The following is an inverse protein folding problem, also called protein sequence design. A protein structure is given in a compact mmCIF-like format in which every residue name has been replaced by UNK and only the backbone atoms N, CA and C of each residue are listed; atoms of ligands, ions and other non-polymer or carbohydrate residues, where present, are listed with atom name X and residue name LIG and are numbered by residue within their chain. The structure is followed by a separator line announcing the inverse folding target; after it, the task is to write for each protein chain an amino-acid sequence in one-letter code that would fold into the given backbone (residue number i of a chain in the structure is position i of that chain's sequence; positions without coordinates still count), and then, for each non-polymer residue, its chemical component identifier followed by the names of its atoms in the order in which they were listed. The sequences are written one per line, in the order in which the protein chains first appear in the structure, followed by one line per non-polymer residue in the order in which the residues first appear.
data_IF_483298597244
#
_entry.id   IF_483298597244
#
_cell.length_a   1.000
_cell.length_b   1.000
_cell.length_c   1.000
_cell.angle_alpha   90.00
_cell.angle_beta   90.00
_cell.angle_gamma   90.00
#
_symmetry.space_group_name_H-M   'P 1'
#
loop_
_entity.id
_entity.type
_entity.pdbx_description
1 polymer ?
#
# COMPACT_ATOMS: atom_id res chain seq x y z
N UNK A 1 3.08 59.98 11.49
CA UNK A 1 2.45 58.90 10.75
C UNK A 1 3.00 58.30 9.70
N UNK A 2 2.96 59.04 8.52
CA UNK A 2 3.32 58.11 7.37
C UNK A 2 4.64 57.83 7.46
N UNK A 3 5.91 58.04 8.07
CA UNK A 3 6.87 57.31 8.74
C UNK A 3 6.73 56.36 8.84
N UNK A 4 5.93 55.91 10.10
CA UNK A 4 5.68 54.98 11.03
C UNK A 4 5.09 54.08 9.86
N UNK A 5 4.04 54.28 9.51
CA UNK A 5 3.53 53.20 8.50
C UNK A 5 4.46 52.52 7.42
N UNK A 6 5.08 53.43 6.59
CA UNK A 6 6.36 53.13 5.68
C UNK A 6 7.34 52.01 6.52
N UNK A 7 7.85 52.27 7.70
CA UNK A 7 8.37 51.24 8.33
C UNK A 7 8.15 50.28 8.68
N UNK A 8 6.89 50.07 9.22
CA UNK A 8 6.23 48.70 9.47
C UNK A 8 5.87 48.35 7.53
N UNK A 9 5.51 49.04 6.89
CA UNK A 9 5.45 48.15 5.91
C UNK A 9 6.81 47.67 5.41
N UNK A 10 8.03 48.05 5.41
CA UNK A 10 9.41 47.58 4.86
C UNK A 10 9.48 46.57 5.87
N UNK A 11 9.35 46.39 7.15
CA UNK A 11 9.81 46.05 8.18
C UNK A 11 8.76 43.98 7.95
N UNK A 12 7.70 44.14 7.49
CA UNK A 12 6.61 43.35 7.01
C UNK A 12 7.16 42.83 6.19
N UNK A 13 7.64 43.81 5.10
CA UNK A 13 8.19 43.02 3.29
C UNK A 13 9.21 42.14 3.90
N UNK A 14 10.24 42.71 4.58
CA UNK A 14 11.82 41.87 5.15
C UNK A 14 11.28 40.59 5.57
N UNK A 15 9.96 40.71 6.68
CA UNK A 15 9.92 39.20 7.35
C UNK A 15 9.11 38.40 6.76
N UNK A 16 8.47 38.82 5.90
CA UNK A 16 7.62 38.27 4.45
C UNK A 16 9.11 37.27 3.33
N UNK A 17 9.96 38.05 3.33
CA UNK A 17 11.05 37.49 2.46
C UNK A 17 11.74 36.79 3.12
N UNK A 18 12.25 36.97 4.54
CA UNK A 18 13.27 35.93 4.98
C UNK A 18 12.25 34.25 5.31
N UNK A 19 10.98 35.25 5.93
CA UNK A 19 9.69 33.53 6.19
C UNK A 19 9.89 32.41 4.71
N UNK A 20 9.89 33.49 3.75
CA UNK A 20 9.61 32.91 1.59
C UNK A 20 10.90 32.37 2.05
N UNK A 21 12.29 32.89 1.87
CA UNK A 21 13.85 31.92 2.16
C UNK A 21 13.51 30.99 2.84
N UNK A 22 13.42 30.74 3.83
CA UNK A 22 12.94 30.10 4.96
C UNK A 22 12.35 28.70 4.46
N UNK A 23 11.27 29.08 4.14
CA UNK A 23 10.18 27.52 4.07
C UNK A 23 10.80 27.26 2.06
N UNK A 24 11.26 28.23 1.41
CA UNK A 24 11.69 27.86 -0.15
C UNK A 24 13.58 27.05 0.19
N UNK A 25 14.02 27.36 1.14
CA UNK A 25 15.41 26.63 1.49
C UNK A 25 15.28 25.40 2.62
N UNK A 26 14.09 25.17 3.32
CA UNK A 26 13.57 23.92 3.80
C UNK A 26 13.00 23.05 3.17
N UNK A 27 11.78 23.51 2.10
CA UNK A 27 11.45 22.23 1.08
C UNK A 27 12.69 21.85 -0.15
N UNK A 28 14.16 22.32 -0.25
CA UNK A 28 15.06 22.08 -0.94
C UNK A 28 16.17 20.91 -0.33
N UNK A 29 15.28 21.18 1.16
CA UNK A 29 16.13 20.35 2.03
C UNK A 29 17.41 20.60 2.66
N UNK A 30 17.76 21.97 2.08
CA UNK A 30 19.01 23.10 2.74
C UNK A 30 19.84 23.08 4.36
N UNK A 31 18.17 22.99 4.91
CA UNK A 31 18.75 22.35 6.33
C UNK A 31 18.82 21.20 7.01
N UNK A 32 18.76 19.90 6.25
CA UNK A 32 19.30 18.86 6.12
C UNK A 32 18.11 17.97 6.19
N UNK A 33 17.97 16.89 6.16
CA UNK A 33 17.22 15.69 5.62
C UNK A 33 17.09 15.18 6.80
N UNK A 34 15.90 14.87 7.77
CA UNK A 34 15.99 13.61 8.62
C UNK A 34 15.45 12.35 8.03
N UNK A 35 15.72 11.33 8.47
CA UNK A 35 15.86 9.87 7.17
C UNK A 35 14.84 8.89 8.98
N UNK A 36 14.19 8.31 8.80
CA UNK A 36 13.68 7.49 9.91
C UNK A 36 12.69 6.21 8.90
N UNK A 37 12.66 5.26 9.54
CA UNK A 37 11.64 4.12 9.20
C UNK A 37 10.31 3.93 9.70
N UNK A 38 9.60 3.76 8.97
CA UNK A 38 7.81 3.66 8.90
C UNK A 38 7.32 2.61 8.59
N UNK A 39 6.48 1.55 9.29
CA UNK A 39 5.71 0.84 8.80
C UNK A 39 4.81 1.21 8.32
N UNK A 40 4.47 0.60 7.09
CA UNK A 40 3.00 1.13 6.33
C UNK A 40 2.43 -0.23 5.81
N UNK A 41 1.23 -0.47 5.22
CA UNK A 41 0.30 -1.44 4.77
C UNK A 41 -0.18 -1.34 3.04
N UNK A 42 0.44 -2.14 2.37
CA UNK A 42 -0.21 -2.25 1.12
C UNK A 42 -1.64 -3.27 1.51
N UNK A 43 -2.30 -2.62 1.14
CA UNK A 43 -4.10 -2.99 0.83
C UNK A 43 -4.38 -3.61 -0.71
N UNK A 44 -4.61 -4.47 -1.08
CA UNK A 44 -4.98 -5.32 -2.36
C UNK A 44 -6.14 -5.84 -2.40
N UNK A 45 -6.92 -6.08 -3.58
CA UNK A 45 -8.37 -6.58 -3.08
C UNK A 45 -8.33 -7.82 -4.49
N UNK A 46 -8.79 -8.80 -3.88
CA UNK A 46 -8.76 -10.37 -4.54
C UNK A 46 -10.19 -10.44 -4.94
N UNK A 47 -10.96 -11.09 -5.94
CA UNK A 47 -12.12 -11.89 -6.43
C UNK A 47 -11.94 -13.10 -7.01
N UNK A 48 -11.85 -14.24 -6.00
CA UNK A 48 -11.53 -15.60 -6.43
C UNK A 48 -13.02 -16.08 -7.32
N UNK A 49 -12.86 -16.49 -8.41
CA UNK A 49 -13.93 -16.76 -9.42
C UNK A 49 -13.36 -18.46 -9.70
N UNK A 50 -14.56 -18.93 -10.14
CA UNK A 50 -14.94 -20.66 -9.72
C UNK A 50 -14.22 -20.74 -11.90
N UNK A 51 -12.97 -21.26 -12.03
CA UNK A 51 -12.26 -21.08 -13.33
C UNK A 51 -13.18 -21.76 -14.32
N UNK A 52 -13.79 -22.31 -14.47
CA UNK A 52 -15.39 -22.65 -15.69
C UNK A 52 -16.29 -21.71 -15.67
N UNK A 53 -17.04 -21.32 -14.60
CA UNK A 53 -18.45 -20.84 -14.26
C UNK A 53 -18.12 -18.82 -14.63
N UNK A 54 -16.53 -18.81 -13.81
CA UNK A 54 -16.03 -17.24 -13.93
C UNK A 54 -17.12 -16.80 -12.31
N UNK A 55 -18.49 -17.85 -11.91
CA UNK A 55 -19.36 -17.33 -10.51
C UNK A 55 -18.14 -16.81 -9.60
N UNK A 56 -18.46 -15.96 -8.98
CA UNK A 56 -17.70 -15.55 -7.97
C UNK A 56 -17.51 -16.98 -6.30
N UNK A 57 -17.08 -16.90 -5.93
CA UNK A 57 -16.59 -18.24 -4.51
C UNK A 57 -15.96 -17.12 -3.74
N UNK A 58 -17.71 -17.28 -2.77
CA UNK A 58 -17.36 -16.88 -1.43
C UNK A 58 -16.73 -17.97 -0.27
N UNK A 59 -16.72 -17.11 1.27
CA UNK A 59 -15.93 -18.23 2.30
C UNK A 59 -14.46 -18.15 1.46
N UNK A 60 -13.76 -18.03 0.61
CA UNK A 60 -12.67 -18.11 0.54
C UNK A 60 -11.29 -17.39 1.95
N UNK A 61 -10.90 -18.23 2.42
CA UNK A 61 -9.61 -18.03 3.90
C UNK A 61 -8.61 -17.23 2.70
N UNK A 62 -7.19 -16.91 3.23
CA UNK A 62 -6.08 -16.40 2.41
C UNK A 62 -4.45 -17.23 3.60
N UNK A 63 -3.81 -17.61 2.72
CA UNK A 63 -2.48 -17.90 4.20
C UNK A 63 -1.80 -16.97 3.12
N UNK A 64 -0.74 -16.09 3.53
CA UNK A 64 -0.20 -15.46 2.97
C UNK A 64 2.05 -15.52 3.13
N UNK A 65 2.22 -16.46 2.72
CA UNK A 65 4.02 -16.26 2.91
C UNK A 65 4.95 -15.91 1.55
N UNK A 66 6.00 -15.62 2.62
CA UNK A 66 7.53 -15.40 1.94
C UNK A 66 8.80 -16.05 2.71
N UNK A 67 9.66 -15.96 2.18
CA UNK A 67 10.80 -16.61 2.72
C UNK A 67 11.07 -15.93 4.09
N UNK A 68 10.69 -16.86 4.85
CA UNK A 68 11.30 -17.20 6.33
C UNK A 68 9.72 -16.38 7.32
N UNK A 69 8.86 -15.50 6.41
CA UNK A 69 7.74 -15.14 6.95
C UNK A 69 6.63 -15.98 6.14
N UNK A 70 5.87 -16.95 7.21
CA UNK A 70 4.66 -17.96 6.88
C UNK A 70 3.53 -16.81 7.71
N UNK A 71 3.09 -15.81 8.06
CA UNK A 71 2.32 -15.10 8.26
C UNK A 71 2.91 -13.56 7.70
N UNK A 72 2.45 -13.28 6.33
CA UNK A 72 3.36 -12.25 5.73
C UNK A 72 2.49 -10.90 5.49
N UNK A 73 0.57 -11.65 5.33
CA UNK A 73 0.21 -10.15 5.17
C UNK A 73 -1.12 -11.14 6.17
N UNK A 74 -2.33 -10.34 6.23
CA UNK A 74 -3.81 -10.53 6.59
C UNK A 74 -4.77 -9.95 6.38
N UNK A 75 -5.72 -11.07 6.46
CA UNK A 75 -7.17 -11.08 5.53
C UNK A 75 -7.73 -9.74 6.11
N UNK A 76 -8.48 -9.07 5.81
CA UNK A 76 -9.20 -7.78 5.96
C UNK A 76 -10.59 -8.47 5.94
N UNK A 77 -11.34 -8.21 6.79
CA UNK A 77 -12.78 -8.51 6.46
C UNK A 77 -13.60 -7.36 5.68
N UNK A 78 -14.24 -8.15 4.74
CA UNK A 78 -14.54 -7.30 3.30
C UNK A 78 -16.18 -7.30 3.58
N UNK A 79 -16.84 -6.04 3.47
CA UNK A 79 -18.81 -6.27 3.28
C UNK A 79 -18.95 -6.61 1.71
N UNK A 80 -18.37 -6.72 1.24
CA UNK A 80 -18.48 -7.08 -0.08
C UNK A 80 -18.71 -8.23 -0.38
N UNK A 81 -19.78 -9.48 -0.55
CA UNK A 81 -19.81 -10.59 -1.11
C UNK A 81 -19.01 -11.03 -2.45
N UNK A 82 -18.02 -12.19 -2.33
CA UNK A 82 -16.99 -12.24 -3.01
C UNK A 82 -15.74 -11.92 -3.39
N UNK A 83 -15.32 -10.84 -2.77
CA UNK A 83 -14.19 -9.91 -2.07
C UNK A 83 -13.43 -10.17 -1.17
N UNK A 84 -12.07 -10.80 -1.49
CA UNK A 84 -10.77 -10.68 -0.17
C UNK A 84 -9.82 -9.66 -0.03
N UNK A 85 -9.87 -8.73 1.28
CA UNK A 85 -8.96 -7.73 1.08
C UNK A 85 -8.01 -8.24 2.18
N UNK A 86 -6.85 -7.86 0.91
CA UNK A 86 -5.23 -8.53 1.82
C UNK A 86 -4.38 -7.33 2.24
N UNK A 87 -3.82 -7.43 3.51
CA UNK A 87 -3.21 -6.13 3.63
C UNK A 87 -1.60 -6.42 4.31
N UNK A 88 -0.89 -6.20 3.72
CA UNK A 88 0.66 -6.79 3.49
C UNK A 88 1.50 -5.79 4.41
N UNK A 89 2.19 -6.04 5.15
CA UNK A 89 3.13 -4.87 5.69
C UNK A 89 4.69 -4.42 5.22
N UNK A 90 4.40 -3.28 5.19
CA UNK A 90 5.58 -2.99 4.33
C UNK A 90 6.36 -1.82 5.17
N UNK A 91 8.00 -1.60 4.77
CA UNK A 91 8.33 -0.79 5.45
C UNK A 91 8.62 0.27 4.61
N UNK A 92 9.11 1.32 4.70
CA UNK A 92 9.07 2.79 4.19
C UNK A 92 10.66 3.08 4.61
N UNK A 93 11.58 4.22 3.84
CA UNK A 93 11.81 5.13 4.40
C UNK A 93 11.72 6.45 4.15
N UNK A 94 11.54 7.30 4.82
CA UNK A 94 10.50 8.95 4.69
C UNK A 94 12.06 9.93 4.97
N UNK A 95 11.84 10.65 3.92
CA UNK A 95 12.72 11.41 4.19
C UNK A 95 12.08 13.02 4.26
N UNK A 96 12.30 13.58 5.41
CA UNK A 96 11.60 14.85 5.92
C UNK A 96 12.48 15.95 6.30
N UNK A 97 11.83 17.57 5.86
CA UNK A 97 12.53 18.70 6.40
C UNK A 97 12.12 18.65 7.20
N UNK A 98 12.81 20.56 7.83
CA UNK A 98 11.88 21.12 9.04
C UNK A 98 10.15 20.74 8.94
N UNK A 99 9.92 21.21 7.75
CA UNK A 99 8.10 21.72 7.45
C UNK A 99 7.64 20.35 6.21
N UNK A 100 8.74 20.00 5.31
CA UNK A 100 8.30 18.96 4.12
C UNK A 100 8.54 17.77 4.16
N UNK A 101 7.62 16.36 3.60
CA UNK A 101 7.56 15.43 3.65
C UNK A 101 8.20 15.18 1.77
N UNK A 102 9.65 15.02 1.84
CA UNK A 102 10.21 14.97 1.00
C UNK A 102 9.89 14.02 -0.68
N UNK A 103 10.71 12.64 0.32
CA UNK A 103 11.04 11.08 -0.34
C UNK A 103 10.05 10.29 0.63
N UNK A 104 9.22 9.47 -0.27
CA UNK A 104 9.53 8.10 0.27
C UNK A 104 9.71 7.32 -0.47
N UNK A 105 10.23 5.90 -0.01
CA UNK A 105 10.97 4.81 -0.82
C UNK A 105 10.48 3.43 -0.08
N UNK A 106 10.03 2.29 -0.52
CA UNK A 106 10.32 1.26 -0.04
C UNK A 106 11.02 0.39 0.31
N UNK A 107 11.39 -0.02 1.20
CA UNK A 107 12.85 -0.81 1.84
C UNK A 107 12.87 -2.07 1.30
N UNK A 108 13.68 -2.42 0.47
CA UNK A 108 13.70 -3.72 -0.05
C UNK A 108 13.72 -4.86 0.76
N UNK A 109 12.85 -5.59 0.64
CA UNK A 109 12.80 -7.13 1.30
C UNK A 109 13.67 -7.80 0.87
N UNK A 110 14.41 -8.84 1.92
CA UNK A 110 15.21 -10.15 1.04
C UNK A 110 14.31 -11.16 0.11
N UNK A 111 12.79 -10.88 0.30
CA UNK A 111 12.02 -11.45 -0.26
C UNK A 111 10.96 -10.59 -0.95
N UNK A 112 11.13 -10.05 -2.16
CA UNK A 112 10.28 -8.95 -2.93
C UNK A 112 8.70 -9.53 -3.28
N UNK A 113 8.88 -11.15 -2.97
CA UNK A 113 7.62 -12.34 -3.65
C UNK A 113 6.70 -12.11 -2.80
N UNK A 114 5.37 -11.60 -3.06
CA UNK A 114 4.69 -12.31 -2.05
C UNK A 114 3.69 -13.07 -2.45
N UNK A 115 3.75 -14.73 -1.91
CA UNK A 115 2.64 -15.69 -2.11
C UNK A 115 1.76 -16.01 -1.49
N UNK A 116 0.40 -15.98 -2.04
CA UNK A 116 -0.58 -15.81 -1.01
C UNK A 116 -1.29 -16.87 -2.06
N UNK A 117 -1.68 -18.31 -0.75
CA UNK A 117 -2.89 -19.25 -0.99
C UNK A 117 -4.27 -19.03 -0.68
N UNK A 118 -5.32 -18.95 -1.57
CA UNK A 118 -6.70 -19.17 -1.46
C UNK A 118 -6.99 -20.39 -1.16
N UNK A 119 -7.78 -20.51 0.16
CA UNK A 119 -8.10 -21.45 0.88
C UNK A 119 -10.06 -21.73 0.72
N UNK A 120 -10.30 -22.55 0.33
CA UNK A 120 -11.83 -23.18 0.20
C UNK A 120 -12.29 -24.53 0.19
N UNK A 121 -13.17 -24.51 0.58
CA UNK A 121 -13.49 -26.52 1.22
C UNK A 121 -13.61 -27.08 -0.13
N UNK A 122 -14.38 -26.99 -0.91
CA UNK A 122 -14.51 -27.32 -2.49
C UNK A 122 -14.26 -27.07 -3.86
N UNK A 123 -13.10 -25.90 -3.37
CA UNK A 123 -12.06 -25.61 -4.02
C UNK A 123 -10.36 -25.97 -4.03
N UNK A 124 -9.76 -26.61 -5.25
CA UNK A 124 -8.22 -26.50 -4.74
C UNK A 124 -7.97 -25.09 -4.19
N UNK A 125 -6.83 -25.13 -3.66
CA UNK A 125 -5.71 -24.16 -2.77
C UNK A 125 -4.95 -23.32 -4.10
N UNK A 126 -5.36 -22.26 -4.81
CA UNK A 126 -3.99 -22.22 -6.30
C UNK A 126 -3.48 -21.03 -5.21
N UNK A 127 -2.11 -21.02 -5.25
CA UNK A 127 -1.51 -20.04 -5.13
C UNK A 127 -1.07 -19.03 -5.71
N UNK A 128 -0.91 -17.67 -5.76
CA UNK A 128 -1.04 -16.16 -6.54
C UNK A 128 0.47 -15.98 -6.31
N UNK A 129 1.26 -15.34 -6.99
CA UNK A 129 2.83 -14.50 -6.57
C UNK A 129 2.55 -13.25 -6.91
N UNK A 130 2.79 -12.31 -6.11
CA UNK A 130 3.06 -11.27 -6.04
C UNK A 130 4.33 -9.79 -5.88
N UNK A 131 4.72 -9.49 -6.50
CA UNK A 131 6.28 -8.46 -5.86
C UNK A 131 4.77 -7.47 -4.88
N UNK A 132 5.65 -7.41 -3.97
CA UNK A 132 5.68 -6.47 -2.75
C UNK A 132 5.14 -5.02 -3.68
N UNK A 133 6.18 -4.86 -4.33
CA UNK A 133 6.14 -3.09 -4.59
C UNK A 133 4.95 -3.19 -5.54
N UNK A 134 4.91 -4.28 -6.30
CA UNK A 134 3.46 -3.57 -7.61
C UNK A 134 2.37 -4.03 -6.38
N UNK A 135 2.05 -4.42 -5.49
CA UNK A 135 0.98 -4.64 -4.87
C UNK A 135 0.90 -3.16 -3.95
N UNK A 136 1.69 -2.49 -3.50
CA UNK A 136 1.69 -1.18 -3.12
C UNK A 136 1.53 -0.29 -4.04
N UNK A 137 2.51 -0.09 -5.36
CA UNK A 137 1.85 0.70 -6.15
C UNK A 137 0.31 0.83 -6.95
N UNK A 138 -0.27 -0.26 -6.72
CA UNK A 138 -1.26 -0.64 -7.07
C UNK A 138 -2.55 -0.71 -6.37
N UNK A 139 -2.71 -0.35 -5.44
CA UNK A 139 -3.49 -0.71 -4.11
C UNK A 139 -5.38 -1.05 -4.32
N UNK A 140 -5.87 -0.79 -5.94
CA UNK A 140 -7.06 -0.56 -6.43
C UNK A 140 -7.30 -2.22 -6.99
N UNK A 141 -5.81 -2.81 -7.96
CA UNK A 141 -5.78 -4.01 -8.50
C UNK A 141 -7.20 -4.51 -8.18
N UNK A 142 -8.24 -5.18 -8.59
CA UNK A 142 -8.94 -6.15 -8.19
C UNK A 142 -8.77 -7.30 -9.26
N UNK A 143 -7.57 -8.37 -8.73
CA UNK A 143 -6.87 -9.18 -8.91
C UNK A 143 -7.96 -10.51 -8.99
N UNK A 144 -8.13 -11.29 -10.27
CA UNK A 144 -9.27 -11.92 -9.78
C UNK A 144 -8.28 -13.53 -9.98
N UNK A 145 -8.70 -14.37 -9.33
CA UNK A 145 -8.57 -15.50 -8.74
C UNK A 145 -9.20 -16.59 -9.07
N UNK A 146 -8.56 -17.04 -10.11
CA UNK A 146 -9.26 -18.53 -10.62
C UNK A 146 -8.89 -19.47 -9.90
N UNK A 147 -10.17 -20.31 -9.29
CA UNK A 147 -10.56 -21.55 -8.28
C UNK A 147 -11.31 -22.65 -9.10
N UNK A 148 -10.51 -23.73 -8.92
CA UNK A 148 -10.38 -24.88 -9.27
C UNK A 148 -11.17 -26.02 -8.81
N UNK A 149 -12.41 -26.38 -8.88
CA UNK A 149 -13.32 -27.26 -7.82
C UNK A 149 -12.44 -28.63 -8.06
N UNK A 150 -12.89 -29.01 -6.35
CA UNK A 150 -11.99 -30.26 -6.19
C UNK A 150 -12.96 -31.93 -6.77
N UNK A 151 -13.69 -31.79 -6.96
CA UNK A 151 -14.88 -32.37 -7.73
C UNK A 151 -15.92 -31.96 -8.81
N UNK A 152 -15.85 -32.48 -9.89
CA UNK A 152 -16.66 -32.06 -10.55
C UNK A 152 -18.16 -32.59 -10.40
N UNK A 153 -19.06 -32.42 -10.28
CA UNK A 153 -20.41 -32.32 -10.05
C UNK A 153 -20.48 -33.53 -11.28
N UNK A 154 -20.85 -35.06 -10.83
CA UNK A 154 -21.06 -35.52 -12.35
C UNK A 154 -22.21 -34.89 -12.99
N UNK A 155 -22.22 -34.52 -14.12
CA UNK A 155 -23.64 -34.11 -14.85
C UNK A 155 -24.61 -35.68 -15.12
N UNK A 156 -25.37 -35.53 -13.99
CA UNK A 156 -26.55 -36.32 -13.92
C UNK A 156 -27.07 -36.38 -15.51
N UNK A 157 -26.66 -37.13 -16.49
CA UNK A 157 -27.34 -37.90 -17.49
C UNK A 157 -28.33 -38.44 -17.41
#
# INVERSE_FOLDING_TARGET
MIKTVRNILIASLIVLGIAGLFVTGDYFGVFGLKKYLVLDFAESSFRPVDKETGAPVIDVKIRCFQKGNNNACTQKESRASGIIIVRVPVQKLVWESLLFKNKEELVATNDPQLHIMFIHYNYNNPVATFSIEGLYNDPVSKYSIKMERKFKEAEDE
#
